data_IF_580745476389
#
_entry.id   IF_580745476389
#
_cell.length_a   1.000
_cell.length_b   1.000
_cell.length_c   1.000
_cell.angle_alpha   90.00
_cell.angle_beta   90.00
_cell.angle_gamma   90.00
#
_symmetry.space_group_name_H-M   'P 1'
#
loop_
_entity.id
_entity.type
_entity.pdbx_description
1 polymer ?
#
# COMPACT_ATOMS: atom_id res chain seq x y z
N UNK A 1 -3.12 -8.60 6.56
CA UNK A 1 -4.09 -7.46 7.23
C UNK A 1 -4.94 -7.16 6.12
N UNK A 2 -6.51 -7.51 6.30
CA UNK A 2 -7.44 -7.12 5.99
C UNK A 2 -8.54 -6.55 6.02
N UNK A 3 -8.77 -6.18 4.65
CA UNK A 3 -9.92 -4.42 4.70
C UNK A 3 -10.73 -4.92 3.67
N UNK A 4 -11.76 -4.69 4.06
CA UNK A 4 -13.27 -4.26 3.07
C UNK A 4 -13.61 -3.82 2.89
N UNK A 5 -13.47 -2.75 1.82
CA UNK A 5 -14.24 -1.37 1.31
C UNK A 5 -15.30 -1.29 0.69
N UNK A 6 -16.21 -0.86 0.60
CA UNK A 6 -17.60 -0.67 0.28
C UNK A 6 -18.27 0.40 -0.73
N UNK A 7 -18.24 0.02 -1.67
CA UNK A 7 -18.60 1.60 -2.75
C UNK A 7 -20.14 0.84 -3.06
N UNK A 8 -20.87 2.32 -3.59
CA UNK A 8 -22.16 2.12 -3.98
C UNK A 8 -22.23 0.58 -5.09
N UNK A 9 -21.91 0.45 -5.83
CA UNK A 9 -21.85 -0.67 -6.79
C UNK A 9 -20.99 -2.01 -6.82
N UNK A 10 -19.68 -1.89 -5.78
CA UNK A 10 -19.19 -2.98 -5.71
C UNK A 10 -18.25 -3.03 -4.22
N UNK A 11 -17.78 -4.02 -3.80
CA UNK A 11 -17.21 -4.61 -2.40
C UNK A 11 -15.88 -4.87 -2.84
N UNK A 12 -14.92 -4.42 -2.43
CA UNK A 12 -13.09 -4.34 -2.62
C UNK A 12 -12.58 -5.50 -1.65
N UNK A 13 -12.41 -6.45 -0.99
CA UNK A 13 -11.29 -7.22 -0.27
C UNK A 13 -9.53 -6.73 -0.64
N UNK A 14 -9.30 -6.25 -0.06
CA UNK A 14 -7.70 -6.19 0.26
C UNK A 14 -7.16 -7.19 1.42
N UNK A 15 -5.75 -7.78 0.91
CA UNK A 15 -5.46 -8.51 1.55
C UNK A 15 -3.40 -7.80 1.65
N UNK A 16 -3.50 -7.08 2.65
CA UNK A 16 -1.67 -6.68 2.66
C UNK A 16 -0.30 -8.00 3.31
N UNK A 17 -0.05 -8.30 2.10
CA UNK A 17 1.82 -8.97 3.06
C UNK A 17 2.29 -7.99 2.97
N UNK A 18 3.42 -8.54 4.30
CA UNK A 18 4.67 -8.09 4.05
C UNK A 18 5.63 -8.90 3.32
N UNK A 19 6.14 -7.99 2.23
CA UNK A 19 7.46 -9.02 1.36
C UNK A 19 8.44 -7.95 1.46
N UNK A 20 9.92 -9.48 1.38
CA UNK A 20 10.94 -8.42 0.76
C UNK A 20 11.70 -9.04 -0.49
N UNK A 21 12.14 -8.21 -1.11
CA UNK A 21 12.95 -8.91 -2.25
C UNK A 21 14.30 -9.78 -2.25
N UNK A 22 13.19 -11.59 -2.50
CA UNK A 22 14.42 -12.31 -1.93
C UNK A 22 16.35 -12.47 -2.93
N UNK A 23 15.44 -11.85 -4.41
CA UNK A 23 16.60 -11.76 -5.36
C UNK A 23 15.58 -11.09 -6.88
N UNK A 24 16.66 -10.68 -7.80
CA UNK A 24 16.15 -9.93 -8.69
C UNK A 24 15.87 -8.41 -8.59
N UNK A 25 15.14 -7.31 -9.49
CA UNK A 25 14.96 -6.25 -9.40
C UNK A 25 13.42 -6.30 -9.80
N UNK A 26 12.79 -5.54 -9.32
CA UNK A 26 11.08 -5.36 -10.29
C UNK A 26 10.68 -5.08 -11.24
N UNK A 27 10.25 -5.22 -12.16
CA UNK A 27 10.16 -4.84 -13.54
C UNK A 27 8.54 -4.34 -13.81
N UNK A 28 8.17 -3.18 -14.48
CA UNK A 28 7.40 -2.74 -14.23
C UNK A 28 6.38 -3.01 -15.87
N UNK A 29 5.42 -4.27 -15.23
CA UNK A 29 5.25 -5.17 -16.46
C UNK A 29 3.56 -4.32 -16.80
N UNK A 30 2.65 -3.86 -15.62
CA UNK A 30 1.44 -3.40 -15.73
C UNK A 30 1.59 -2.34 -15.27
N UNK A 31 2.74 -1.28 -14.72
CA UNK A 31 2.63 -0.18 -13.81
C UNK A 31 3.18 0.96 -14.76
N UNK A 32 2.85 1.94 -14.67
CA UNK A 32 3.34 3.29 -15.29
C UNK A 32 4.61 3.97 -14.58
N UNK A 33 4.77 3.65 -13.06
CA UNK A 33 5.26 4.25 -12.18
C UNK A 33 5.65 3.22 -11.09
N UNK A 34 6.88 3.01 -10.86
CA UNK A 34 6.97 2.58 -9.39
C UNK A 34 8.28 3.00 -8.97
N UNK A 35 7.38 3.21 -7.27
CA UNK A 35 9.02 4.11 -6.54
C UNK A 35 9.22 3.49 -5.48
N UNK A 36 10.28 3.48 -4.61
CA UNK A 36 10.22 2.90 -2.85
C UNK A 36 10.40 4.47 -2.23
N UNK A 37 9.57 4.38 -1.35
CA UNK A 37 9.19 5.61 -0.40
C UNK A 37 9.36 4.77 1.00
N UNK A 38 9.97 5.76 2.30
CA UNK A 38 10.01 5.43 3.06
C UNK A 38 8.36 5.82 3.92
N UNK A 39 7.69 5.32 5.34
CA UNK A 39 6.61 5.61 6.20
C UNK A 39 6.66 7.17 6.08
N UNK A 40 7.71 8.17 5.99
CA UNK A 40 7.73 9.51 6.28
C UNK A 40 7.11 10.15 4.89
N UNK A 41 7.37 9.64 3.76
CA UNK A 41 7.27 9.96 2.61
C UNK A 41 5.82 9.37 2.13
N UNK A 42 5.05 9.01 2.85
CA UNK A 42 3.44 8.51 2.36
C UNK A 42 2.85 9.99 2.28
N UNK A 43 2.86 10.58 3.43
CA UNK A 43 2.08 11.68 2.75
C UNK A 43 2.55 13.19 2.10
N UNK A 44 3.66 12.69 0.91
CA UNK A 44 3.80 13.33 -0.37
C UNK A 44 3.07 12.63 -1.45
N UNK A 45 2.44 11.78 -1.17
CA UNK A 45 1.48 10.49 -2.34
C UNK A 45 0.34 10.82 -2.39
N UNK A 46 -0.41 10.94 -3.57
CA UNK A 46 -2.06 10.53 -3.34
C UNK A 46 -2.32 9.32 -3.34
N UNK A 47 -2.81 8.32 -2.17
CA UNK A 47 -3.35 6.86 -2.22
C UNK A 47 -4.49 6.95 -2.75
N UNK A 48 -5.75 6.34 -3.37
CA UNK A 48 -6.64 5.32 -3.06
C UNK A 48 -7.26 5.66 -1.54
N UNK A 49 -9.08 5.71 -1.38
CA UNK A 49 -9.48 5.72 -0.43
C UNK A 49 -9.16 4.41 0.61
N UNK A 50 -8.96 3.40 0.08
CA UNK A 50 -9.14 1.75 0.33
C UNK A 50 -8.04 1.80 1.07
N UNK A 51 -6.58 2.17 1.04
CA UNK A 51 -5.73 2.35 1.38
C UNK A 51 -5.43 3.03 2.20
N UNK A 52 -6.19 3.93 2.94
CA UNK A 52 -5.71 5.05 4.45
C UNK A 52 -5.84 4.11 5.56
N UNK A 53 -6.35 3.07 5.54
CA UNK A 53 -6.47 2.55 6.64
C UNK A 53 -4.75 1.59 6.80
N UNK A 54 -4.51 0.84 5.52
CA UNK A 54 -3.06 0.40 5.42
C UNK A 54 -2.09 1.47 6.03
N UNK A 55 -2.18 2.47 5.39
CA UNK A 55 -1.35 3.74 5.19
C UNK A 55 -1.03 4.13 6.97
N UNK A 56 -2.25 4.59 7.12
CA UNK A 56 -2.20 4.78 8.75
C UNK A 56 -1.33 3.84 10.28
N UNK A 57 -1.74 2.33 9.90
CA UNK A 57 -0.96 1.16 10.33
C UNK A 57 0.42 1.50 10.00
N UNK A 58 0.59 1.57 8.56
CA UNK A 58 2.37 1.09 9.02
C UNK A 58 3.12 2.32 9.14
N UNK A 59 2.29 3.59 9.51
CA UNK A 59 2.83 5.00 9.92
C UNK A 59 3.31 4.73 11.45
N UNK A 60 2.18 3.87 12.14
CA UNK A 60 2.04 3.63 13.77
C UNK A 60 2.98 2.77 13.57
N UNK A 61 3.16 1.72 13.29
CA UNK A 61 4.22 0.80 13.33
C UNK A 61 5.48 1.03 13.39
N UNK A 62 5.98 2.03 12.35
CA UNK A 62 7.55 2.75 12.19
C UNK A 62 7.68 3.41 13.13
N UNK A 63 7.04 3.60 14.51
CA UNK A 63 7.16 4.28 15.35
C UNK A 63 7.91 3.45 16.80
N UNK A 64 8.41 2.44 16.45
CA UNK A 64 9.17 1.67 17.75
C UNK A 64 10.08 0.64 17.40
#
# INVERSE_FOLDING_TARGET
>A
MDVIHEYPDLTVHLTLFHAAIREGIPQKLEHNDIRWITVDEIDHYMFCPADEEILEQLKRSSLY
#
